data_IF_153822975667
#
_entry.id   IF_153822975667
#
_cell.length_a   1.000
_cell.length_b   1.000
_cell.length_c   1.000
_cell.angle_alpha   90.00
_cell.angle_beta   90.00
_cell.angle_gamma   90.00
#
_symmetry.space_group_name_H-M   'P 1'
#
loop_
_entity.id
_entity.type
_entity.pdbx_description
1 polymer ?
#
# COMPACT_ATOMS: atom_id res chain seq x y z
N UNK A 1 -4.01 77.16 33.17
CA UNK A 1 -3.03 76.24 32.09
C UNK A 1 -2.64 74.80 32.64
N UNK A 2 -3.29 73.91 32.63
CA UNK A 2 -2.88 73.12 32.83
C UNK A 2 -3.70 71.17 32.20
N UNK A 3 -3.51 71.44 31.05
CA UNK A 3 -4.20 70.38 29.73
C UNK A 3 -2.70 69.87 29.02
N UNK A 4 -2.00 70.29 29.10
CA UNK A 4 -0.59 69.53 27.80
C UNK A 4 0.45 68.51 28.37
N UNK A 5 0.54 67.88 29.70
CA UNK A 5 1.22 67.25 30.34
C UNK A 5 0.79 65.57 30.22
N UNK A 6 -0.52 65.64 29.70
CA UNK A 6 -1.31 64.13 29.33
C UNK A 6 -1.24 63.84 28.01
N UNK A 7 -0.61 64.33 27.13
CA UNK A 7 -1.06 63.85 25.63
C UNK A 7 0.74 62.95 25.39
N UNK A 8 1.31 63.58 25.70
CA UNK A 8 2.83 62.82 25.36
C UNK A 8 2.97 61.54 25.77
N UNK A 9 2.18 61.00 27.43
CA UNK A 9 2.23 59.13 27.85
C UNK A 9 1.41 58.54 27.25
N UNK A 10 0.10 59.52 26.37
CA UNK A 10 -0.58 58.77 25.21
C UNK A 10 0.09 58.44 24.04
N UNK A 11 0.39 59.20 23.33
CA UNK A 11 1.37 59.11 21.94
C UNK A 11 2.34 58.13 22.28
N UNK A 12 3.21 58.17 23.33
CA UNK A 12 4.23 56.83 23.41
C UNK A 12 4.03 55.69 23.75
N UNK A 13 2.98 55.89 24.50
CA UNK A 13 1.84 53.93 24.66
C UNK A 13 1.27 53.88 23.34
N UNK A 14 0.98 55.02 22.11
CA UNK A 14 0.18 54.56 21.37
C UNK A 14 1.24 53.65 20.48
N UNK A 15 2.56 54.43 20.20
CA UNK A 15 3.21 54.16 19.46
C UNK A 15 4.18 52.75 19.95
N UNK A 16 4.40 52.50 21.14
CA UNK A 16 4.61 51.20 21.53
C UNK A 16 3.50 49.88 21.41
N UNK A 17 1.93 50.50 21.83
CA UNK A 17 1.21 49.44 21.00
C UNK A 17 1.14 49.04 19.36
N UNK A 18 1.36 50.17 18.79
CA UNK A 18 1.75 49.78 17.45
C UNK A 18 2.65 48.71 16.96
N UNK A 19 3.97 49.41 17.62
CA UNK A 19 4.81 48.87 17.36
C UNK A 19 5.02 47.21 17.50
N UNK A 20 4.36 46.63 18.91
CA UNK A 20 4.28 45.50 19.08
C UNK A 20 3.16 44.72 18.13
N UNK A 21 1.94 45.54 18.06
CA UNK A 21 1.17 45.13 16.92
C UNK A 21 1.95 44.64 15.06
N UNK A 22 2.70 45.67 14.80
CA UNK A 22 3.15 45.24 13.87
C UNK A 22 4.64 44.00 13.84
N UNK A 23 5.47 44.19 14.75
CA UNK A 23 6.06 42.99 15.39
C UNK A 23 5.49 41.66 15.43
N UNK A 24 4.71 41.40 15.96
CA UNK A 24 3.66 40.23 15.99
C UNK A 24 3.14 39.86 14.72
N UNK A 25 2.16 41.10 14.17
CA UNK A 25 2.03 40.76 12.86
C UNK A 25 3.13 39.98 11.63
N UNK A 26 4.07 40.63 11.79
CA UNK A 26 5.50 40.41 11.05
C UNK A 26 5.49 39.23 11.19
N UNK A 27 5.85 39.08 12.40
CA UNK A 27 6.99 37.48 13.20
C UNK A 27 5.76 36.40 12.27
N UNK A 28 4.42 36.57 12.95
CA UNK A 28 3.54 35.45 13.09
C UNK A 28 3.60 35.00 11.33
N UNK A 29 3.61 36.16 10.73
CA UNK A 29 3.38 36.03 9.11
C UNK A 29 4.40 35.46 8.31
N UNK A 30 5.82 35.74 8.70
CA UNK A 30 7.05 35.06 8.80
C UNK A 30 7.04 34.08 9.06
N UNK A 31 6.61 33.62 10.04
CA UNK A 31 6.71 31.96 10.72
C UNK A 31 5.58 31.51 10.44
N UNK A 32 4.14 31.32 9.97
CA UNK A 32 3.61 31.18 9.11
C UNK A 32 4.21 30.58 7.43
N UNK A 33 4.72 31.63 6.28
CA UNK A 33 4.93 31.77 5.06
C UNK A 33 6.30 30.15 5.55
N UNK A 34 7.24 30.64 6.36
CA UNK A 34 8.37 29.83 6.51
C UNK A 34 7.69 27.91 6.80
N UNK A 35 6.81 28.10 7.39
CA UNK A 35 5.80 26.69 8.04
C UNK A 35 5.51 26.11 7.02
N UNK A 36 4.40 27.25 5.81
CA UNK A 36 3.99 26.76 4.71
C UNK A 36 5.23 26.24 3.39
N UNK A 37 6.42 27.02 3.71
CA UNK A 37 7.30 26.70 2.73
C UNK A 37 7.95 25.11 2.98
N UNK A 38 8.17 24.77 4.59
CA UNK A 38 8.92 23.99 5.26
C UNK A 38 8.12 22.85 4.69
N UNK A 39 6.43 22.24 4.23
CA UNK A 39 6.07 21.07 4.25
C UNK A 39 6.24 21.26 2.88
N UNK A 40 5.99 22.55 2.08
CA UNK A 40 6.03 21.74 0.46
C UNK A 40 6.96 21.30 -0.06
N UNK A 41 8.59 21.68 0.78
CA UNK A 41 9.61 21.06 0.60
C UNK A 41 9.36 19.95 0.76
N UNK A 42 8.66 18.82 2.27
CA UNK A 42 8.80 17.56 2.41
C UNK A 42 7.79 17.57 1.38
N UNK A 43 6.75 17.85 0.39
CA UNK A 43 5.78 17.13 -0.48
C UNK A 43 6.64 16.35 -1.61
N UNK A 44 7.35 18.18 -2.04
CA UNK A 44 8.31 17.64 -3.13
C UNK A 44 9.25 16.56 -3.05
N UNK A 45 9.62 16.42 -1.83
CA UNK A 45 10.79 15.77 -1.89
C UNK A 45 10.52 13.92 -1.43
N UNK A 46 8.85 13.90 -1.03
CA UNK A 46 8.67 13.09 -0.40
C UNK A 46 7.70 12.37 -1.24
N UNK A 47 6.67 12.73 -1.64
CA UNK A 47 5.59 12.34 -2.47
C UNK A 47 5.39 12.40 -3.93
N UNK A 48 5.83 13.69 -4.36
CA UNK A 48 5.80 14.18 -5.71
C UNK A 48 6.59 13.18 -6.73
N UNK A 49 7.96 12.65 -5.99
CA UNK A 49 9.08 11.73 -6.60
C UNK A 49 8.06 10.90 -6.57
N UNK A 50 7.46 9.73 -6.23
CA UNK A 50 7.29 8.70 -6.03
C UNK A 50 5.84 8.48 -6.75
N UNK A 51 4.98 9.86 -7.33
CA UNK A 51 3.87 9.87 -8.11
C UNK A 51 4.18 10.68 -9.63
N UNK A 52 4.66 10.00 -10.19
CA UNK A 52 4.92 10.51 -11.74
C UNK A 52 3.89 11.30 -12.63
N UNK A 53 2.64 10.95 -12.20
CA UNK A 53 1.33 11.07 -12.87
C UNK A 53 0.78 11.92 -12.25
N UNK A 54 1.51 12.47 -10.59
CA UNK A 54 1.17 14.36 -10.37
C UNK A 54 1.68 15.61 -11.18
N UNK A 55 0.43 15.83 -11.29
CA UNK A 55 -0.05 17.33 -12.27
C UNK A 55 0.14 18.94 -11.13
N UNK A 56 -0.22 18.78 -10.03
CA UNK A 56 -0.13 19.72 -9.13
C UNK A 56 -0.59 18.81 -7.87
N UNK A 57 -0.43 20.00 -6.41
CA UNK A 57 -0.61 19.55 -5.60
C UNK A 57 -1.10 20.64 -4.78
N UNK A 58 -2.11 19.99 -3.48
CA UNK A 58 -2.62 21.51 -2.35
C UNK A 58 -2.09 20.92 -0.91
N UNK A 59 -1.97 21.69 -0.40
CA UNK A 59 -1.87 21.16 1.19
C UNK A 59 -2.83 21.96 2.12
N UNK A 60 -3.81 21.07 2.82
CA UNK A 60 -5.34 21.54 3.23
C UNK A 60 -4.80 21.21 4.94
N UNK A 61 -5.44 22.00 5.88
CA UNK A 61 -5.36 22.16 7.71
C UNK A 61 -4.63 22.99 8.11
N UNK A 62 -4.64 22.77 9.27
CA UNK A 62 -3.46 23.93 9.94
C UNK A 62 -2.95 23.04 10.55
N UNK A 63 -3.25 21.82 10.39
CA UNK A 63 -1.74 21.01 10.87
C UNK A 63 -0.96 20.11 9.34
N UNK A 64 -1.32 20.97 8.47
CA UNK A 64 -1.01 19.79 6.64
C UNK A 64 -1.58 18.42 6.88
N UNK A 65 -3.36 18.32 7.47
CA UNK A 65 -3.72 16.93 7.77
C UNK A 65 -3.90 16.21 6.47
N UNK A 66 -3.77 16.96 5.36
CA UNK A 66 -4.66 16.76 4.09
C UNK A 66 -3.32 16.82 2.93
N UNK A 67 -2.76 15.98 2.62
CA UNK A 67 -2.44 16.83 0.68
C UNK A 67 -2.82 15.95 -0.31
N UNK A 68 -3.71 17.05 -0.92
CA UNK A 68 -4.34 16.78 -2.02
C UNK A 68 -3.55 16.34 -3.45
N UNK A 69 -3.50 15.69 -4.32
CA UNK A 69 -2.82 15.81 -5.55
C UNK A 69 -3.59 15.29 -6.39
N UNK A 70 -3.51 16.37 -7.75
CA UNK A 70 -4.26 16.34 -9.27
C UNK A 70 -3.54 15.45 -9.52
N UNK A 71 -3.74 14.24 -10.48
CA UNK A 71 -2.87 13.20 -10.91
C UNK A 71 -3.73 13.01 -12.61
N UNK A 72 -2.81 12.76 -13.47
CA UNK A 72 -3.41 12.36 -14.54
C UNK A 72 -3.86 11.27 -14.88
N UNK A 73 -4.82 10.99 -15.76
CA UNK A 73 -5.31 9.32 -15.98
C UNK A 73 -4.38 8.06 -16.06
N UNK A 74 -3.28 8.51 -16.26
CA UNK A 74 -2.41 7.70 -16.07
C UNK A 74 -1.97 6.88 -14.85
N UNK A 75 -2.54 7.64 -13.75
CA UNK A 75 -2.85 7.22 -12.10
C UNK A 75 -4.03 6.17 -12.27
N UNK A 76 -4.82 6.06 -12.98
CA UNK A 76 -5.93 5.10 -13.03
C UNK A 76 -5.95 3.45 -13.47
N UNK A 77 -4.75 3.71 -14.63
CA UNK A 77 -4.55 2.61 -15.19
C UNK A 77 -3.61 2.33 -14.27
N UNK A 78 -3.10 2.01 -13.45
CA UNK A 78 -2.50 1.58 -12.29
C UNK A 78 -3.27 0.28 -11.96
N UNK A 79 -2.73 -0.42 -11.45
CA UNK A 79 -3.23 -1.80 -10.71
C UNK A 79 -3.45 -1.28 -9.25
N UNK A 80 -4.58 -1.43 -7.96
CA UNK A 80 -4.64 -1.23 -6.89
C UNK A 80 -3.16 -1.83 -6.28
N UNK A 81 -2.76 -2.55 -6.41
CA UNK A 81 -1.53 -2.97 -5.75
C UNK A 81 -0.11 -1.79 -5.99
N UNK A 82 -0.50 -1.29 -7.31
CA UNK A 82 0.73 -0.13 -7.80
C UNK A 82 0.33 0.71 -7.03
N UNK A 83 -1.01 1.21 -6.88
CA UNK A 83 -1.21 2.61 -6.28
C UNK A 83 -0.71 2.65 -4.88
N UNK A 84 -1.22 1.32 -4.36
CA UNK A 84 -0.90 1.40 -2.56
C UNK A 84 0.99 1.77 -2.61
N UNK A 85 1.41 0.40 -2.95
CA UNK A 85 2.62 0.94 -2.79
C UNK A 85 3.44 2.22 -3.44
N UNK A 86 3.02 2.73 -4.50
CA UNK A 86 3.20 3.92 -4.77
C UNK A 86 3.14 5.13 -3.51
N UNK A 87 1.52 5.16 -3.03
CA UNK A 87 1.27 5.62 -1.64
C UNK A 87 1.81 5.74 -0.41
N UNK A 88 1.94 4.06 -0.39
CA UNK A 88 2.41 4.08 1.13
C UNK A 88 4.07 4.36 1.06
N UNK A 89 4.79 4.09 0.17
CA UNK A 89 5.89 5.00 -0.52
C UNK A 89 6.26 5.93 -0.22
N UNK A 90 5.16 7.03 -0.69
CA UNK A 90 4.83 8.37 -0.12
C UNK A 90 4.99 8.76 1.20
N UNK A 91 4.36 7.71 1.61
CA UNK A 91 3.40 7.52 2.79
C UNK A 91 4.97 8.03 4.05
N UNK A 92 5.12 6.89 3.79
CA UNK A 92 6.38 6.56 4.60
C UNK A 92 7.51 7.91 4.90
N UNK A 93 8.05 8.23 3.35
CA UNK A 93 8.91 9.04 3.32
C UNK A 93 8.36 10.30 3.91
N UNK A 94 7.04 10.73 3.63
CA UNK A 94 6.41 12.09 4.04
C UNK A 94 6.15 11.95 5.60
N UNK A 95 5.65 10.86 6.56
CA UNK A 95 5.88 11.24 8.01
C UNK A 95 7.34 11.24 8.30
N UNK A 96 8.23 10.87 8.27
CA UNK A 96 9.46 11.41 8.31
C UNK A 96 9.70 12.81 8.43
N UNK A 97 9.32 13.28 7.41
CA UNK A 97 9.52 15.35 7.15
C UNK A 97 8.81 15.93 7.89
N UNK A 98 7.46 15.26 7.88
CA UNK A 98 6.30 15.85 8.22
C UNK A 98 6.48 16.25 9.80
N UNK A 99 6.98 14.92 10.64
CA UNK A 99 7.12 14.96 12.16
C UNK A 99 8.17 16.17 12.21
N UNK A 100 9.42 16.25 11.53
CA UNK A 100 10.83 17.34 12.08
C UNK A 100 10.03 18.71 11.75
N UNK A 101 8.73 18.74 10.50
CA UNK A 101 8.25 20.31 10.29
C UNK A 101 7.25 20.81 11.58
N UNK A 102 6.40 19.63 12.19
CA UNK A 102 5.64 19.46 13.41
C UNK A 102 6.41 20.00 14.88
N UNK A 103 7.38 19.21 14.81
CA UNK A 103 8.52 19.44 15.75
C UNK A 103 8.95 21.36 16.44
N UNK A 104 9.64 21.29 14.69
CA UNK A 104 9.94 22.96 14.26
C UNK A 104 9.09 23.97 14.60
N UNK A 105 7.73 24.02 14.14
CA UNK A 105 7.54 25.20 14.12
C UNK A 105 6.61 24.92 16.23
N UNK A 106 6.43 23.90 16.82
CA UNK A 106 5.52 23.46 18.13
C UNK A 106 4.27 23.15 17.80
N UNK A 107 3.24 22.37 16.41
CA UNK A 107 2.44 22.47 16.19
C UNK A 107 1.56 20.67 16.73
N UNK A 108 2.35 20.35 17.87
CA UNK A 108 2.01 19.54 18.36
C UNK A 108 0.68 19.80 19.36
N UNK A 109 -0.12 19.13 19.18
CA UNK A 109 -1.43 18.80 19.79
C UNK A 109 -1.57 18.81 21.37
N UNK A 110 -1.94 19.48 22.23
CA UNK A 110 -2.14 19.15 23.33
C UNK A 110 -2.50 17.49 24.23
N UNK A 111 -3.36 16.94 23.57
CA UNK A 111 -3.33 15.53 23.93
C UNK A 111 -2.62 14.69 23.31
N UNK A 112 -1.31 14.34 23.27
CA UNK A 112 -0.21 13.86 22.91
C UNK A 112 -0.51 12.38 22.60
N UNK A 113 -1.00 11.40 22.34
CA UNK A 113 -1.63 9.81 22.45
C UNK A 113 -1.43 9.48 20.49
N UNK A 114 -0.69 10.53 20.09
CA UNK A 114 -0.39 9.90 18.77
C UNK A 114 -0.55 11.69 17.58
N UNK A 115 0.61 11.50 17.11
CA UNK A 115 0.22 12.33 15.36
C UNK A 115 -0.52 11.53 14.37
N UNK A 116 -1.68 12.36 14.51
CA UNK A 116 -2.34 11.95 13.34
C UNK A 116 -1.77 12.08 11.92
N UNK A 117 -1.06 11.17 11.25
CA UNK A 117 -0.53 10.97 10.15
C UNK A 117 -1.28 11.53 9.02
N UNK A 118 -1.38 12.80 8.38
CA UNK A 118 -1.95 13.28 7.20
C UNK A 118 -2.18 12.02 6.02
N UNK A 119 -3.09 12.36 5.45
CA UNK A 119 -4.09 11.59 4.63
C UNK A 119 -2.92 12.08 3.16
N UNK A 120 -3.27 11.27 2.33
CA UNK A 120 -2.88 11.59 0.86
C UNK A 120 -3.90 11.13 -0.35
N UNK A 121 -4.49 12.31 -1.01
CA UNK A 121 -5.58 12.45 -1.33
C UNK A 121 -5.53 12.42 -3.01
N UNK A 122 -5.72 11.30 -3.96
CA UNK A 122 -5.32 11.43 -5.42
C UNK A 122 -6.24 11.74 -5.92
N UNK A 123 -6.22 12.35 -6.86
CA UNK A 123 -7.92 13.03 -7.62
C UNK A 123 -7.19 12.59 -8.96
N UNK A 124 -7.45 11.82 -9.79
CA UNK A 124 -7.98 12.05 -11.37
C UNK A 124 -9.46 12.29 -12.06
N UNK A 125 -9.26 12.21 -13.48
CA UNK A 125 -10.35 12.31 -13.88
C UNK A 125 -11.56 11.47 -13.93
N UNK A 126 -11.49 10.41 -13.48
CA UNK A 126 -12.39 9.48 -13.28
C UNK A 126 -12.33 8.79 -11.81
N UNK A 127 -11.59 8.72 -11.19
CA UNK A 127 -11.90 8.72 -9.75
C UNK A 127 -11.13 9.61 -8.66
N UNK A 128 -11.59 9.19 -7.51
CA UNK A 128 -10.81 8.99 -6.26
C UNK A 128 -9.70 8.71 -5.55
N UNK A 129 -9.07 8.83 -4.45
CA UNK A 129 -8.17 7.46 -3.86
C UNK A 129 -7.78 8.43 -2.62
N UNK A 130 -7.76 7.83 -1.31
CA UNK A 130 -7.49 8.51 -0.30
C UNK A 130 -6.66 7.40 0.67
N UNK A 131 -5.38 7.63 0.47
CA UNK A 131 -4.60 6.84 1.51
C UNK A 131 -4.54 7.92 3.13
N UNK A 132 -4.67 6.77 3.89
CA UNK A 132 -4.95 6.97 5.12
C UNK A 132 -3.74 6.45 5.89
N UNK A 133 -3.53 6.98 6.84
CA UNK A 133 -1.99 6.55 8.46
C UNK A 133 -2.52 5.53 8.40
N UNK A 134 -3.51 4.71 8.32
CA UNK A 134 -3.96 3.24 8.84
C UNK A 134 -3.30 2.00 7.37
N UNK A 135 -2.79 2.86 6.33
CA UNK A 135 -2.46 1.45 5.56
C UNK A 135 -3.01 1.33 4.77
N UNK A 136 -4.65 2.27 4.37
CA UNK A 136 -6.00 1.91 3.53
C UNK A 136 -6.03 2.85 2.38
N UNK A 137 -6.20 2.39 1.43
CA UNK A 137 -6.46 2.64 0.46
C UNK A 137 -8.24 2.70 -0.40
N UNK A 138 -9.04 4.00 0.17
CA UNK A 138 -10.26 3.89 -0.16
C UNK A 138 -10.08 4.80 -0.94
N UNK A 139 -11.35 4.24 -2.54
CA UNK A 139 -11.79 4.47 -3.39
C UNK A 139 -13.32 4.88 -3.66
N UNK A 140 -13.88 5.31 -4.64
CA UNK A 140 -15.36 4.95 -5.33
C UNK A 140 -15.68 3.38 -5.14
N UNK A 141 -14.96 2.21 -5.13
CA UNK A 141 -15.44 1.39 -5.46
C UNK A 141 -15.08 0.39 -3.96
N UNK A 142 -14.62 0.89 -2.42
CA UNK A 142 -14.35 0.44 -1.78
C UNK A 142 -13.29 0.82 -0.76
N UNK A 143 -12.90 0.19 0.27
CA UNK A 143 -11.62 0.44 0.92
C UNK A 143 -11.20 -0.78 0.76
N UNK A 144 -9.58 -0.72 0.67
CA UNK A 144 -8.38 -1.83 0.69
C UNK A 144 -7.39 -1.55 1.33
N UNK A 145 -7.13 -2.60 2.51
CA UNK A 145 -6.02 -2.90 3.21
C UNK A 145 -4.85 -2.90 2.46
N UNK A 146 -3.27 -3.19 3.17
CA UNK A 146 -2.53 -3.41 2.89
C UNK A 146 -2.90 -5.66 2.48
N UNK A 147 -3.40 -6.01 3.60
CA UNK A 147 -3.71 -7.40 3.55
C UNK A 147 -4.85 -7.77 2.17
N UNK A 148 -5.44 -6.80 1.84
CA UNK A 148 -6.62 -6.92 0.62
C UNK A 148 -5.78 -6.65 -0.76
N UNK A 149 -4.94 -5.88 -0.74
CA UNK A 149 -3.91 -5.89 -1.62
C UNK A 149 -2.44 -6.77 -1.92
N UNK A 150 -2.37 -7.43 -0.74
CA UNK A 150 -1.48 -8.02 -1.41
C UNK A 150 -1.50 -9.13 -2.18
N UNK A 151 -2.40 -9.06 -3.00
CA UNK A 151 -2.20 -9.86 -4.96
C UNK A 151 -2.88 -11.28 -4.85
N UNK A 152 -3.44 -11.73 -3.44
CA UNK A 152 -3.45 -13.35 -3.58
C UNK A 152 -4.94 -13.23 -3.04
N UNK A 153 -5.96 -12.17 -2.90
CA UNK A 153 -7.25 -12.23 -2.63
C UNK A 153 -8.71 -12.41 -4.34
N UNK A 154 -8.42 -11.72 -4.95
CA UNK A 154 -9.00 -11.77 -6.23
C UNK A 154 -8.60 -12.70 -7.69
N UNK A 155 -7.21 -12.72 -7.70
CA UNK A 155 -6.43 -13.64 -8.49
C UNK A 155 -6.89 -15.10 -7.43
N UNK A 156 -6.51 -15.55 -6.18
CA UNK A 156 -6.78 -16.81 -5.95
C UNK A 156 -8.39 -16.62 -5.68
N UNK A 157 -9.34 -16.06 -5.32
CA UNK A 157 -10.24 -15.94 -5.62
C UNK A 157 -11.14 -16.85 -6.98
N UNK A 158 -10.79 -15.93 -8.14
CA UNK A 158 -10.86 -16.16 -9.52
C UNK A 158 -10.06 -17.57 -9.43
N UNK A 159 -9.40 -17.88 -9.36
CA UNK A 159 -8.67 -19.43 -9.27
C UNK A 159 -9.19 -20.23 -8.58
N UNK A 160 -9.63 -19.74 -7.46
CA UNK A 160 -10.15 -20.95 -6.35
C UNK A 160 -11.64 -21.00 -7.26
N UNK A 161 -12.29 -20.36 -7.83
CA UNK A 161 -14.18 -20.14 -8.33
C UNK A 161 -13.72 -20.70 -9.25
N UNK A 162 -12.70 -20.81 -10.73
CA UNK A 162 -12.44 -21.46 -11.51
C UNK A 162 -11.42 -22.16 -11.16
N UNK A 163 -11.04 -23.06 -10.42
CA UNK A 163 -10.10 -23.92 -10.38
C UNK A 163 -9.99 -25.10 -11.17
N UNK A 164 -11.11 -25.57 -11.43
CA UNK A 164 -11.25 -26.71 -12.80
C UNK A 164 -10.71 -26.26 -13.80
N UNK A 165 -10.19 -24.56 -13.96
CA UNK A 165 -9.66 -24.73 -15.48
C UNK A 165 -8.34 -24.18 -15.41
N UNK A 166 -7.34 -24.42 -14.42
CA UNK A 166 -5.89 -24.27 -13.96
C UNK A 166 -5.26 -25.24 -13.51
N UNK A 167 -4.27 -25.90 -14.32
CA UNK A 167 -3.14 -26.17 -13.80
C UNK A 167 -2.57 -25.89 -12.34
N UNK A 168 -2.31 -26.68 -11.46
CA UNK A 168 -1.23 -26.87 -10.29
C UNK A 168 -0.46 -25.97 -10.48
N UNK A 169 -0.44 -24.82 -9.48
CA UNK A 169 1.12 -23.89 -9.64
C UNK A 169 1.52 -24.18 -8.65
N UNK A 170 3.16 -23.44 -8.28
CA UNK A 170 3.67 -23.93 -7.08
C UNK A 170 3.18 -22.52 -6.03
N UNK A 171 3.34 -22.96 -4.80
CA UNK A 171 2.57 -22.09 -3.46
C UNK A 171 1.07 -22.19 -3.70
N UNK A 172 0.65 -23.41 -4.62
CA UNK A 172 -1.28 -23.55 -4.63
C UNK A 172 -0.94 -24.65 -2.90
N UNK A 173 -2.67 -24.37 -2.36
CA UNK A 173 -2.91 -24.80 -1.29
C UNK A 173 -3.42 -26.38 -1.21
N UNK A 174 -2.36 -27.84 -1.21
CA UNK A 174 -3.00 -29.19 -1.40
C UNK A 174 -3.83 -29.76 -0.92
N UNK A 175 -4.77 -28.71 -0.50
CA UNK A 175 -6.38 -29.10 -0.40
C UNK A 175 -7.17 -28.83 -1.57
N UNK A 176 -6.68 -27.72 -2.82
CA UNK A 176 -7.10 -27.55 -3.90
C UNK A 176 -6.58 -28.26 -5.19
N UNK A 177 -5.13 -29.14 -5.18
CA UNK A 177 -4.82 -30.08 -6.03
C UNK A 177 -5.79 -30.60 -6.85
N UNK A 178 -6.77 -31.47 -6.27
CA UNK A 178 -7.98 -32.23 -6.93
C UNK A 178 -9.04 -31.31 -7.74
N UNK A 179 -8.87 -30.52 -7.23
CA UNK A 179 -10.00 -29.33 -7.88
C UNK A 179 -9.37 -28.87 -9.36
N UNK A 180 -8.10 -29.14 -9.48
CA UNK A 180 -7.49 -28.21 -10.78
C UNK A 180 -7.90 -29.08 -11.87
N UNK A 181 -7.09 -28.64 -13.11
CA UNK A 181 -7.35 -29.04 -14.79
C UNK A 181 -7.21 -30.69 -14.56
N UNK A 182 -5.68 -30.84 -13.91
CA UNK A 182 -5.57 -31.82 -13.95
C UNK A 182 -6.57 -33.23 -13.43
N UNK A 183 -7.23 -32.78 -12.00
CA UNK A 183 -8.77 -33.36 -11.69
C UNK A 183 -7.86 -34.40 -10.66
N UNK A 184 -8.52 -35.37 -10.31
CA UNK A 184 -8.30 -36.60 -9.45
C UNK A 184 -6.56 -37.21 -9.65
N UNK A 185 -5.82 -37.29 -8.60
CA UNK A 185 -4.22 -38.25 -8.57
C UNK A 185 -4.73 -39.57 -8.92
N UNK A 186 -4.15 -40.21 -9.75
CA UNK A 186 -4.02 -42.00 -9.99
C UNK A 186 -3.40 -42.33 -8.52
N UNK A 187 -2.08 -41.52 -7.86
CA UNK A 187 -1.60 -42.25 -6.89
C UNK A 187 -0.60 -40.83 -5.95
N UNK A 188 -0.78 -41.54 -4.78
CA UNK A 188 -0.67 -40.46 -3.92
C UNK A 188 0.59 -41.16 -2.79
N UNK A 189 2.32 -40.90 -2.93
CA UNK A 189 2.81 -41.13 -2.43
C UNK A 189 3.85 -40.45 -1.44
N UNK A 190 3.34 -40.94 -0.16
CA UNK A 190 3.98 -40.36 1.11
C UNK A 190 5.88 -41.61 1.36
N UNK A 191 6.31 -40.34 2.20
CA UNK A 191 7.50 -41.46 2.82
C UNK A 191 6.73 -42.22 3.94
N UNK A 192 7.60 -43.59 4.50
CA UNK A 192 8.06 -44.09 5.53
C UNK A 192 7.94 -43.77 6.72
N UNK A 193 6.83 -43.59 7.40
CA UNK A 193 6.57 -43.20 8.60
C UNK A 193 5.94 -41.53 8.98
N UNK A 194 4.96 -40.87 7.60
CA UNK A 194 4.58 -39.92 7.39
C UNK A 194 3.86 -39.17 8.56
N UNK A 195 3.10 -40.55 9.31
CA UNK A 195 2.23 -39.86 10.81
C UNK A 195 3.06 -39.29 12.00
N UNK A 196 4.35 -39.84 11.86
CA UNK A 196 5.54 -39.91 12.57
C UNK A 196 6.24 -38.62 12.59
N UNK A 197 6.25 -37.97 11.02
CA UNK A 197 7.27 -36.41 10.78
C UNK A 197 6.65 -35.18 11.44
N UNK A 198 7.61 -34.86 11.99
CA UNK A 198 7.32 -33.22 12.47
C UNK A 198 7.11 -32.50 10.67
N UNK A 199 5.42 -31.53 11.30
CA UNK A 199 5.26 -31.15 10.14
C UNK A 199 5.93 -30.19 9.17
N UNK A 200 6.91 -29.71 8.83
CA UNK A 200 7.94 -29.07 8.54
C UNK A 200 8.54 -30.01 7.44
N UNK A 201 9.03 -31.46 7.97
CA UNK A 201 8.98 -32.84 7.25
C UNK A 201 8.49 -33.50 6.51
N UNK A 202 7.28 -33.12 6.61
CA UNK A 202 5.99 -33.79 5.79
C UNK A 202 5.74 -33.43 4.46
N UNK A 203 6.16 -34.17 3.80
CA UNK A 203 6.02 -34.02 1.99
C UNK A 203 5.44 -35.20 1.48
N UNK A 204 4.47 -34.78 0.53
CA UNK A 204 3.64 -36.06 -0.09
C UNK A 204 4.01 -35.52 -1.66
N UNK A 205 3.58 -36.65 -2.66
CA UNK A 205 4.09 -36.60 -3.87
C UNK A 205 2.60 -37.03 -4.81
N UNK A 206 1.78 -36.19 -5.62
CA UNK A 206 0.62 -36.68 -6.38
C UNK A 206 1.30 -36.61 -8.08
N UNK A 207 0.51 -38.03 -7.98
CA UNK A 207 1.10 -38.49 -9.72
C UNK A 207 -0.43 -38.70 -10.29
N UNK A 208 -0.12 -38.30 -11.58
CA UNK A 208 -1.48 -38.35 -12.42
C UNK A 208 -0.99 -38.98 -14.02
N UNK A 209 -0.98 -40.25 -13.96
CA UNK A 209 -0.42 -41.09 -15.40
C UNK A 209 -1.52 -41.47 -15.75
N UNK A 210 -1.71 -40.97 -17.45
CA UNK A 210 -2.12 -40.47 -18.00
C UNK A 210 -1.56 -41.41 -19.27
N UNK A 211 -2.60 -41.74 -20.00
CA UNK A 211 -3.05 -42.97 -20.77
C UNK A 211 -3.65 -43.46 -22.21
N UNK A 212 -3.37 -43.41 -23.22
CA UNK A 212 -3.47 -43.60 -24.15
C UNK A 212 -4.99 -44.45 -24.59
N UNK A 213 -5.49 -44.42 -25.91
CA UNK A 213 -6.62 -45.63 -25.53
C UNK A 213 -6.41 -46.98 -26.04
N UNK A 214 -4.62 -47.37 -26.01
CA UNK A 214 -4.28 -48.45 -25.84
C UNK A 214 -3.81 -48.59 -24.58
N UNK A 215 -3.85 -48.35 -23.34
CA UNK A 215 -3.25 -48.28 -21.93
C UNK A 215 -1.80 -47.88 -22.05
N UNK A 216 -1.19 -47.65 -22.90
CA UNK A 216 0.35 -46.97 -22.35
C UNK A 216 0.40 -45.50 -22.35
N UNK A 217 1.16 -45.42 -21.14
CA UNK A 217 1.86 -44.34 -20.75
C UNK A 217 1.99 -42.84 -21.57
N UNK A 218 1.15 -41.67 -22.04
CA UNK A 218 2.28 -41.23 -22.99
C UNK A 218 3.07 -39.56 -21.97
N UNK A 219 1.82 -39.39 -20.39
CA UNK A 219 2.63 -38.31 -19.68
C UNK A 219 2.24 -38.70 -18.20
N UNK A 220 3.23 -38.22 -17.28
CA UNK A 220 3.04 -38.23 -15.85
C UNK A 220 3.56 -37.01 -15.36
N UNK A 221 2.23 -36.56 -15.16
CA UNK A 221 2.51 -35.32 -14.35
C UNK A 221 2.48 -35.30 -12.60
N UNK A 222 3.28 -34.65 -12.21
CA UNK A 222 3.47 -35.01 -10.72
C UNK A 222 3.47 -33.20 -9.61
N UNK A 223 3.27 -33.25 -8.92
CA UNK A 223 3.68 -32.26 -8.13
C UNK A 223 3.89 -32.74 -6.36
N UNK A 224 4.88 -32.28 -6.55
CA UNK A 224 5.45 -32.12 -4.46
C UNK A 224 5.03 -31.10 -3.74
N UNK A 225 4.22 -31.63 -2.59
CA UNK A 225 3.70 -30.94 -1.92
C UNK A 225 4.73 -31.24 -0.24
N UNK A 226 4.65 -29.97 0.56
CA UNK A 226 4.63 -30.06 1.50
C UNK A 226 3.63 -28.85 2.73
N UNK A 227 3.76 -28.74 4.13
CA UNK A 227 3.28 -28.47 4.87
C UNK A 227 2.44 -26.64 4.57
N UNK A 228 3.53 -26.24 3.54
CA UNK A 228 3.25 -24.74 3.15
C UNK A 228 2.59 -24.74 1.89
N UNK A 229 2.17 -25.89 1.18
CA UNK A 229 1.75 -26.21 -0.24
C UNK A 229 2.12 -26.50 -1.31
N UNK A 230 2.35 -26.10 -2.50
CA UNK A 230 2.72 -27.55 -3.49
C UNK A 230 4.13 -26.57 -3.60
N UNK A 231 5.21 -27.50 -3.72
CA UNK A 231 6.36 -26.94 -3.67
C UNK A 231 6.87 -26.81 -5.11
N UNK A 232 6.90 -28.12 -6.24
CA UNK A 232 7.17 -28.36 -7.47
C UNK A 232 6.20 -28.87 -8.05
N UNK A 233 6.19 -28.40 -9.68
CA UNK A 233 5.71 -29.41 -10.59
C UNK A 233 6.51 -29.72 -11.91
N UNK A 234 6.64 -30.99 -11.96
CA UNK A 234 7.31 -31.67 -12.84
C UNK A 234 6.04 -32.25 -14.34
N UNK A 235 6.13 -32.44 -15.10
CA UNK A 235 5.80 -32.79 -16.04
C UNK A 235 6.63 -33.80 -16.97
N UNK A 236 6.32 -35.32 -17.36
CA UNK A 236 7.67 -36.07 -18.10
C UNK A 236 6.14 -36.50 -19.10
N UNK A 237 7.10 -35.97 -20.29
CA UNK A 237 5.93 -36.66 -21.71
C UNK A 237 6.68 -37.77 -22.53
N UNK A 238 6.50 -38.90 -22.93
CA UNK A 238 6.64 -40.45 -23.36
C UNK A 238 6.16 -39.95 -24.92
N UNK A 239 6.99 -40.19 -25.90
CA UNK A 239 7.03 -40.16 -26.86
C UNK A 239 6.75 -42.07 -27.12
N UNK A 240 5.17 -42.26 -27.69
CA UNK A 240 5.03 -43.61 -28.60
C UNK A 240 5.61 -43.63 -29.70
N UNK A 241 6.74 -44.46 -29.81
CA UNK A 241 7.30 -44.81 -31.41
C UNK A 241 6.06 -45.51 -31.94
N UNK A 242 5.10 -45.11 -32.67
CA UNK A 242 4.35 -46.39 -33.67
C UNK A 242 5.05 -46.05 -34.49
N UNK A 243 5.33 -47.43 -34.74
CA UNK A 243 6.33 -48.53 -35.89
C UNK A 243 4.77 -48.46 -37.03
#
# INVERSE_FOLDING_TARGET
MRKRQLLIPIAFISLVISSIIVYETVYVSNKEAMKESDFEKVVQTSIIPNLPQAISYQIEGDSFEKVEIHATEEFDQLSMEQKFDLLNKSMNNFDNGHSTVVVKYDMMPENFWGIDLPEIHVITPNDSYTFTSHNELITSSGTFEEDDLNGVNEYKKYRIENIRKFDPWEGMSSVYLKQTSWGLPTEIVRPDNYDSLRPDRKWEMYKWVLKNEYGEIYEIRTAHVTSSGVLSIDIAKYTTKHD
#
